data_IF_294355642614
#
_entry.id   IF_294355642614
#
_cell.length_a   1.000
_cell.length_b   1.000
_cell.length_c   1.000
_cell.angle_alpha   90.00
_cell.angle_beta   90.00
_cell.angle_gamma   90.00
#
_symmetry.space_group_name_H-M   'P 1'
#
loop_
_entity.id
_entity.type
_entity.pdbx_description
1 polymer ?
#
# COMPACT_ATOMS: atom_id res chain seq x y z
N UNK A 1 7.63 -11.68 26.86
CA UNK A 1 6.25 -12.03 26.36
C UNK A 1 5.64 -11.30 24.60
N UNK A 2 6.45 -12.00 24.01
CA UNK A 2 6.60 -11.78 22.60
C UNK A 2 4.85 -11.62 21.48
N UNK A 3 4.61 -10.04 21.45
CA UNK A 3 3.49 -9.67 20.95
C UNK A 3 3.27 -10.79 19.69
N UNK A 4 2.10 -11.55 19.54
CA UNK A 4 1.49 -11.84 18.73
C UNK A 4 2.05 -10.93 17.23
N UNK A 5 2.32 -11.36 16.17
CA UNK A 5 1.95 -10.99 14.58
C UNK A 5 0.53 -11.02 14.43
N UNK A 6 -0.25 -10.00 14.08
CA UNK A 6 -0.91 -9.76 13.40
C UNK A 6 -1.04 -10.03 12.07
N UNK A 7 -0.55 -10.45 10.95
CA UNK A 7 -0.58 -10.06 9.72
C UNK A 7 -1.79 -9.22 9.64
N UNK A 8 -1.11 -7.72 9.23
CA UNK A 8 -2.11 -6.90 8.79
C UNK A 8 -3.00 -7.13 7.38
N UNK A 9 -4.16 -7.33 7.91
CA UNK A 9 -5.23 -7.27 6.85
C UNK A 9 -4.64 -6.43 5.65
N UNK A 10 -4.32 -6.61 4.48
CA UNK A 10 -4.28 -5.55 3.16
C UNK A 10 -5.69 -4.78 3.60
N UNK A 11 -4.89 -3.77 3.27
CA UNK A 11 -5.94 -2.11 3.22
C UNK A 11 -7.08 -2.93 1.55
N UNK A 12 -7.88 -3.63 1.48
CA UNK A 12 -8.80 -4.43 0.72
C UNK A 12 -9.03 -2.29 -0.32
N UNK A 13 -8.62 -2.66 -0.97
CA UNK A 13 -8.48 -1.16 -1.77
C UNK A 13 -9.60 -1.61 -2.56
N UNK A 14 -10.83 -0.29 -2.80
CA UNK A 14 -12.03 -0.51 -3.00
C UNK A 14 -11.95 -0.85 -4.47
N UNK A 15 -10.95 -0.87 -5.40
CA UNK A 15 -11.02 -1.55 -6.32
C UNK A 15 -10.86 -3.19 -6.38
N UNK A 16 -10.06 -3.35 -5.47
CA UNK A 16 -10.11 -4.89 -5.03
C UNK A 16 -11.41 -5.90 -4.51
N UNK A 17 -12.07 -4.47 -3.81
CA UNK A 17 -13.47 -5.13 -3.48
C UNK A 17 -14.50 -5.36 -4.31
N UNK A 18 -14.63 -4.00 -5.79
CA UNK A 18 -15.53 -4.46 -7.08
C UNK A 18 -14.83 -5.84 -7.17
N UNK A 19 -13.76 -6.09 -7.42
CA UNK A 19 -13.23 -6.96 -8.21
C UNK A 19 -13.75 -8.21 -7.80
N UNK A 20 -13.88 -8.63 -6.30
CA UNK A 20 -14.46 -9.49 -5.45
C UNK A 20 -15.65 -9.83 -6.00
N UNK A 21 -16.57 -8.59 -5.57
CA UNK A 21 -18.19 -8.49 -5.60
C UNK A 21 -18.22 -8.99 -7.47
N UNK A 22 -17.82 -8.36 -8.10
CA UNK A 22 -17.96 -8.76 -9.88
C UNK A 22 -17.41 -10.10 -9.59
N UNK A 23 -16.85 -10.97 -8.73
CA UNK A 23 -16.54 -12.35 -9.04
C UNK A 23 -17.45 -12.87 -8.71
N UNK A 24 -18.44 -12.65 -7.58
CA UNK A 24 -19.29 -13.41 -6.59
C UNK A 24 -20.43 -13.22 -7.37
N UNK A 25 -20.73 -12.00 -8.25
CA UNK A 25 -21.90 -12.12 -9.06
C UNK A 25 -21.70 -12.69 -10.29
N UNK A 26 -20.79 -13.35 -11.01
CA UNK A 26 -20.70 -13.37 -11.75
C UNK A 26 -21.26 -15.07 -11.31
N UNK A 27 -20.37 -15.83 -10.82
CA UNK A 27 -20.76 -17.22 -10.15
C UNK A 27 -22.45 -17.61 -9.49
N UNK A 28 -22.72 -16.59 -9.38
CA UNK A 28 -24.03 -16.69 -8.73
C UNK A 28 -24.93 -16.29 -10.23
N UNK A 29 -24.62 -15.76 -11.04
CA UNK A 29 -25.57 -16.04 -12.65
C UNK A 29 -25.45 -17.30 -13.20
N UNK A 30 -23.83 -17.92 -13.18
CA UNK A 30 -23.93 -19.41 -13.68
C UNK A 30 -24.35 -20.49 -12.92
N UNK A 31 -24.66 -20.23 -11.54
CA UNK A 31 -25.28 -20.84 -10.80
C UNK A 31 -26.73 -21.17 -10.95
N UNK A 32 -27.24 -19.97 -11.02
CA UNK A 32 -28.68 -19.20 -11.17
C UNK A 32 -28.96 -19.53 -12.78
N UNK A 33 -28.44 -19.71 -13.83
CA UNK A 33 -28.87 -20.32 -14.86
C UNK A 33 -28.60 -21.80 -14.85
N UNK A 34 -27.75 -22.31 -14.54
CA UNK A 34 -27.94 -23.37 -14.56
C UNK A 34 -29.04 -24.27 -13.61
N UNK A 35 -29.37 -23.93 -12.71
CA UNK A 35 -30.52 -24.24 -11.77
C UNK A 35 -31.29 -24.02 -12.90
N UNK A 36 -31.93 -22.70 -13.51
CA UNK A 36 -33.24 -22.50 -14.84
C UNK A 36 -33.01 -23.54 -15.51
N UNK A 37 -31.80 -23.90 -15.85
CA UNK A 37 -31.74 -24.93 -17.25
C UNK A 37 -32.45 -26.24 -16.71
N UNK A 38 -32.42 -26.90 -15.48
CA UNK A 38 -32.92 -28.40 -15.39
C UNK A 38 -34.84 -27.97 -15.15
N UNK A 39 -35.04 -27.08 -15.11
CA UNK A 39 -36.54 -26.71 -14.81
C UNK A 39 -37.38 -27.47 -16.38
N UNK A 40 -37.96 -28.23 -16.58
CA UNK A 40 -38.82 -28.85 -17.30
C UNK A 40 -39.49 -27.97 -18.43
N UNK A 41 -40.31 -26.28 -17.89
CA UNK A 41 -40.61 -25.70 -18.87
C UNK A 41 -40.15 -24.73 -19.62
N UNK A 42 -38.93 -24.76 -19.18
CA UNK A 42 -37.82 -23.81 -19.53
C UNK A 42 -36.98 -24.58 -20.78
N UNK A 43 -37.04 -25.81 -21.23
CA UNK A 43 -36.18 -26.39 -22.00
C UNK A 43 -36.57 -25.78 -23.48
N UNK A 44 -37.39 -25.18 -23.49
CA UNK A 44 -37.74 -24.64 -25.21
C UNK A 44 -36.73 -23.46 -25.19
N UNK A 45 -36.94 -22.86 -24.05
CA UNK A 45 -35.83 -21.64 -24.30
C UNK A 45 -34.23 -21.69 -24.07
N UNK A 46 -33.95 -23.23 -23.54
CA UNK A 46 -32.53 -23.78 -23.08
C UNK A 46 -31.60 -22.90 -23.86
N UNK A 47 -31.28 -22.57 -25.49
CA UNK A 47 -31.04 -22.51 -26.33
C UNK A 47 -30.50 -20.79 -26.22
N UNK A 48 -31.32 -19.73 -26.06
CA UNK A 48 -31.93 -18.46 -25.89
C UNK A 48 -31.38 -17.77 -24.54
N UNK A 49 -31.31 -19.01 -23.17
CA UNK A 49 -30.97 -19.03 -21.86
C UNK A 49 -29.41 -18.98 -22.12
N UNK A 50 -28.83 -19.88 -22.69
CA UNK A 50 -27.15 -20.28 -22.65
C UNK A 50 -26.78 -19.08 -23.24
N UNK A 51 -27.47 -18.75 -24.45
CA UNK A 51 -26.62 -17.46 -25.20
C UNK A 51 -26.55 -16.27 -24.62
N UNK A 52 -27.53 -15.76 -23.75
CA UNK A 52 -27.70 -14.43 -23.16
C UNK A 52 -26.91 -15.06 -21.98
N UNK A 53 -26.86 -16.02 -21.35
CA UNK A 53 -26.03 -16.00 -19.77
C UNK A 53 -24.65 -16.24 -20.51
N UNK A 54 -24.33 -16.81 -21.74
CA UNK A 54 -22.51 -16.68 -22.41
C UNK A 54 -22.17 -15.29 -22.12
N UNK A 55 -23.04 -14.39 -23.39
CA UNK A 55 -22.77 -13.10 -23.61
C UNK A 55 -22.74 -12.44 -22.42
N UNK A 56 -23.62 -11.81 -21.61
CA UNK A 56 -22.98 -11.58 -19.61
C UNK A 56 -22.16 -12.34 -18.65
N UNK A 57 -21.85 -12.67 -19.25
CA UNK A 57 -20.16 -13.75 -18.62
C UNK A 57 -19.38 -13.48 -19.05
N UNK A 58 -19.31 -12.91 -20.72
CA UNK A 58 -18.10 -12.22 -21.60
C UNK A 58 -18.09 -10.71 -20.86
N UNK A 59 -19.21 -10.07 -21.18
CA UNK A 59 -19.11 -8.65 -20.66
C UNK A 59 -18.18 -8.51 -19.47
N UNK A 60 -19.14 -9.47 -18.21
CA UNK A 60 -18.52 -9.29 -16.70
C UNK A 60 -16.95 -10.01 -16.77
N UNK A 61 -16.60 -10.49 -17.71
CA UNK A 61 -14.74 -10.98 -18.15
C UNK A 61 -14.13 -9.70 -18.35
N UNK A 62 -15.08 -9.10 -19.18
CA UNK A 62 -14.25 -8.02 -19.95
C UNK A 62 -13.96 -6.72 -18.78
N UNK A 63 -15.09 -6.41 -17.88
CA UNK A 63 -15.24 -5.75 -16.77
C UNK A 63 -13.94 -6.20 -15.76
N UNK A 64 -13.67 -7.36 -15.46
CA UNK A 64 -12.58 -7.97 -14.75
C UNK A 64 -11.31 -7.74 -15.60
N UNK A 65 -11.18 -8.19 -16.31
CA UNK A 65 -10.00 -7.41 -17.06
C UNK A 65 -9.81 -6.60 -16.97
N UNK A 66 -10.44 -5.12 -17.42
CA UNK A 66 -10.73 -3.80 -17.31
C UNK A 66 -9.44 -3.43 -15.77
N UNK A 67 -10.40 -3.96 -14.41
CA UNK A 67 -10.55 -3.48 -13.59
C UNK A 67 -8.98 -4.37 -13.08
N UNK A 68 -8.53 -5.52 -13.61
CA UNK A 68 -7.26 -5.79 -13.34
C UNK A 68 -6.22 -4.95 -14.08
N UNK A 69 -6.59 -4.58 -14.92
CA UNK A 69 -5.10 -4.02 -15.81
C UNK A 69 -5.45 -2.71 -14.74
N UNK A 70 -6.40 -1.82 -14.41
CA UNK A 70 -6.74 -0.61 -13.80
C UNK A 70 -5.81 -0.51 -12.60
N UNK A 71 -5.95 -1.71 -11.31
CA UNK A 71 -5.16 -2.19 -10.33
C UNK A 71 -3.72 -2.61 -10.47
N UNK A 72 -3.47 -3.04 -11.68
CA UNK A 72 -1.87 -3.39 -11.80
C UNK A 72 -1.46 -2.16 -12.04
N UNK A 73 -1.74 -1.46 -13.01
CA UNK A 73 -1.25 0.17 -13.66
C UNK A 73 -0.88 0.83 -12.06
N UNK A 74 -2.37 1.28 -11.57
CA UNK A 74 -2.43 2.11 -10.41
C UNK A 74 -1.23 1.29 -9.44
N UNK A 75 -1.23 0.29 -9.31
CA UNK A 75 -0.34 -0.41 -7.75
C UNK A 75 1.00 -0.11 -8.52
N UNK A 76 1.40 -0.12 -9.97
CA UNK A 76 3.03 0.12 -11.02
C UNK A 76 3.37 1.72 -10.52
N UNK A 77 2.07 2.63 -10.33
CA UNK A 77 2.53 4.05 -9.93
C UNK A 77 3.03 4.23 -8.87
N UNK A 78 2.54 3.19 -7.64
CA UNK A 78 3.04 3.59 -6.58
C UNK A 78 4.59 2.61 -6.36
N UNK A 79 4.45 2.08 -6.98
CA UNK A 79 6.14 1.14 -7.43
C UNK A 79 7.51 2.14 -7.86
N UNK A 80 6.63 3.09 -8.63
CA UNK A 80 7.63 4.00 -10.13
C UNK A 80 8.13 5.34 -8.90
N UNK A 81 7.50 5.62 -7.35
CA UNK A 81 8.26 6.79 -6.65
C UNK A 81 9.64 6.45 -6.74
N UNK A 82 10.43 7.19 -7.15
CA UNK A 82 11.69 7.55 -7.17
C UNK A 82 12.46 7.12 -5.79
N UNK A 83 12.44 6.20 -5.40
CA UNK A 83 13.63 5.67 -3.89
C UNK A 83 14.94 6.77 -3.93
N UNK A 84 15.32 7.77 -2.84
CA UNK A 84 16.22 8.54 -3.18
C UNK A 84 16.66 8.29 -1.84
N UNK A 85 17.82 9.17 -1.51
CA UNK A 85 18.55 9.41 0.14
C UNK A 85 18.26 10.18 0.54
N UNK A 86 18.22 9.97 1.50
CA UNK A 86 17.44 10.61 3.04
C UNK A 86 18.54 10.31 4.15
N UNK A 87 19.51 11.89 4.68
CA UNK A 87 19.90 11.50 5.54
C UNK A 87 19.39 12.85 6.91
N UNK A 88 19.40 12.08 8.00
CA UNK A 88 19.53 13.33 8.92
C UNK A 88 20.63 13.96 9.69
N UNK A 89 20.47 14.97 9.89
CA UNK A 89 21.71 16.23 10.19
C UNK A 89 21.19 16.51 11.75
N UNK A 90 21.73 17.19 12.64
CA UNK A 90 21.76 18.09 13.53
C UNK A 90 20.04 18.76 14.04
N UNK A 91 20.46 20.03 12.45
CA UNK A 91 19.17 20.66 12.33
C UNK A 91 18.87 20.51 11.20
N UNK A 92 18.68 20.14 10.05
CA UNK A 92 18.17 20.04 8.45
C UNK A 92 17.86 18.40 8.74
N UNK A 93 16.65 17.96 7.50
CA UNK A 93 17.03 16.72 6.96
C UNK A 93 17.40 17.04 5.63
N UNK A 94 18.35 16.07 4.96
CA UNK A 94 18.65 16.10 3.40
C UNK A 94 17.65 15.21 2.55
N UNK A 95 17.35 15.49 1.92
CA UNK A 95 16.23 14.70 1.07
C UNK A 95 16.70 14.74 -0.41
N UNK A 96 17.11 13.77 -1.42
CA UNK A 96 17.29 14.29 -2.96
C UNK A 96 18.25 15.24 -3.36
N UNK A 97 19.06 15.81 -2.13
CA UNK A 97 19.76 16.30 -2.54
C UNK A 97 19.15 18.10 -1.97
N UNK A 98 18.05 17.91 -1.73
CA UNK A 98 17.94 19.27 -1.21
C UNK A 98 17.76 19.22 0.46
N UNK A 99 18.30 20.53 1.25
CA UNK A 99 18.05 20.47 2.84
C UNK A 99 16.73 21.24 3.30
N UNK A 100 16.36 20.49 3.92
CA UNK A 100 14.54 21.02 4.63
C UNK A 100 15.68 21.18 6.11
N UNK A 101 15.52 22.56 6.78
CA UNK A 101 15.79 22.73 8.07
C UNK A 101 14.79 22.70 9.20
N UNK A 102 15.26 22.33 9.91
CA UNK A 102 14.00 21.73 11.15
C UNK A 102 13.16 23.30 11.48
N UNK A 103 13.96 24.06 11.32
CA UNK A 103 12.78 25.84 11.55
C UNK A 103 11.57 25.65 10.98
N UNK A 104 11.85 25.50 9.84
CA UNK A 104 11.11 25.63 8.55
C UNK A 104 9.94 24.41 8.54
N UNK A 105 10.19 23.47 9.32
CA UNK A 105 9.44 21.95 9.65
C UNK A 105 8.73 22.29 10.46
N UNK A 106 7.12 22.24 10.38
CA UNK A 106 6.14 21.83 11.42
C UNK A 106 5.65 20.52 11.78
N UNK A 107 5.91 19.31 10.52
CA UNK A 107 5.68 17.85 11.66
C UNK A 107 6.31 17.00 10.54
N UNK A 108 6.94 15.86 10.78
CA UNK A 108 7.66 15.04 10.10
C UNK A 108 7.11 13.33 10.34
N UNK A 109 6.97 12.80 9.45
CA UNK A 109 6.25 11.41 9.84
C UNK A 109 6.92 10.25 9.15
N UNK A 110 7.97 9.62 9.67
CA UNK A 110 8.16 8.14 8.89
C UNK A 110 7.11 7.18 9.06
N UNK A 111 7.16 6.62 7.83
CA UNK A 111 5.91 5.15 7.69
C UNK A 111 7.09 4.20 6.95
N UNK A 112 7.41 2.92 7.58
CA UNK A 112 7.60 1.81 7.13
C UNK A 112 9.05 1.55 7.30
N UNK A 113 9.48 0.12 7.76
CA UNK A 113 10.25 -0.51 8.23
C UNK A 113 10.94 -1.43 7.48
N UNK A 114 11.27 -1.54 6.01
CA UNK A 114 11.69 -2.24 4.53
C UNK A 114 13.09 -2.06 4.24
N UNK A 115 13.87 -3.14 4.71
CA UNK A 115 15.23 -2.70 5.11
C UNK A 115 15.66 -3.21 3.73
N UNK A 116 16.27 -3.14 2.77
CA UNK A 116 16.90 -4.02 1.89
C UNK A 116 18.03 -4.70 2.09
N UNK A 117 17.92 -6.01 1.67
CA UNK A 117 18.76 -7.19 1.89
C UNK A 117 17.68 -8.06 3.09
N UNK A 118 18.33 -9.11 3.53
CA UNK A 118 18.12 -9.77 4.12
C UNK A 118 17.84 -9.40 5.85
N UNK A 119 16.68 -9.26 6.22
CA UNK A 119 16.38 -8.76 8.01
C UNK A 119 14.99 -9.55 8.20
N UNK A 120 15.75 -10.31 9.43
CA UNK A 120 15.06 -11.26 10.32
C UNK A 120 14.51 -12.41 9.55
N UNK A 121 15.42 -13.06 8.47
CA UNK A 121 14.31 -14.28 7.56
C UNK A 121 13.71 -14.04 6.62
N UNK A 122 13.67 -12.64 5.95
CA UNK A 122 12.52 -11.60 5.13
C UNK A 122 13.25 -11.16 4.33
N UNK A 123 13.24 -11.55 2.72
CA UNK A 123 14.43 -10.26 1.82
C UNK A 123 13.37 -9.30 1.81
N UNK A 124 13.78 -7.93 2.28
CA UNK A 124 13.36 -6.41 2.21
C UNK A 124 14.06 -5.89 1.09
N UNK A 125 13.13 -5.33 0.79
CA UNK A 125 13.20 -4.82 -1.10
C UNK A 125 13.67 -3.41 -0.84
N UNK A 126 13.46 -2.37 0.57
CA UNK A 126 13.92 -1.07 0.72
C UNK A 126 13.07 -0.45 -0.10
N UNK A 127 12.01 -0.10 -0.32
CA UNK A 127 11.37 0.53 -1.61
C UNK A 127 9.58 0.60 -0.50
N UNK A 128 9.36 0.19 0.36
CA UNK A 128 8.00 0.70 1.50
C UNK A 128 8.18 1.65 2.32
N UNK A 129 9.55 2.34 2.13
CA UNK A 129 9.46 3.34 3.52
C UNK A 129 9.31 4.95 2.70
N UNK A 130 8.52 5.85 3.55
CA UNK A 130 7.89 7.14 3.03
C UNK A 130 8.32 7.96 4.27
N UNK A 131 8.58 9.03 3.64
CA UNK A 131 8.76 10.66 4.88
C UNK A 131 7.95 11.32 4.51
N UNK A 132 7.34 11.75 5.45
CA UNK A 132 6.11 13.17 5.17
C UNK A 132 6.39 14.03 5.86
N UNK A 133 6.53 15.62 5.05
CA UNK A 133 6.91 16.59 6.00
C UNK A 133 5.99 17.58 5.52
N UNK A 134 5.74 17.92 6.92
CA UNK A 134 4.66 19.31 6.65
C UNK A 134 5.22 20.22 6.77
N UNK A 135 5.98 21.26 5.99
CA UNK A 135 6.09 22.65 6.08
C UNK A 135 5.47 23.62 7.26
N UNK A 136 6.05 24.68 7.68
CA UNK A 136 5.20 25.64 8.49
C UNK A 136 4.47 26.37 7.62
N UNK A 137 4.53 26.71 6.37
CA UNK A 137 3.79 27.37 5.62
C UNK A 137 2.74 26.58 4.87
N UNK A 138 2.60 25.32 5.55
CA UNK A 138 1.24 24.18 5.43
C UNK A 138 1.51 23.49 3.80
N UNK A 139 2.43 23.67 2.96
CA UNK A 139 3.05 22.79 2.40
C UNK A 139 3.40 21.49 2.68
N UNK A 140 2.91 20.63 1.84
CA UNK A 140 2.98 18.93 2.60
C UNK A 140 3.98 18.57 0.95
N UNK A 141 4.80 17.22 1.58
CA UNK A 141 5.75 16.66 0.84
C UNK A 141 6.14 15.39 1.18
N UNK A 142 6.05 14.63 0.27
CA UNK A 142 5.77 12.99 0.64
C UNK A 142 7.31 12.41 -0.02
N UNK A 143 8.38 11.74 0.51
CA UNK A 143 9.21 11.09 -0.29
C UNK A 143 9.50 9.65 0.40
N UNK A 144 9.88 9.01 -0.70
CA UNK A 144 10.39 7.71 -0.61
C UNK A 144 12.13 7.46 -0.48
N UNK A 145 12.45 6.54 0.72
CA UNK A 145 13.63 6.72 0.77
C UNK A 145 14.30 5.26 0.81
N UNK A 146 15.85 4.90 1.16
CA UNK A 146 16.28 3.52 0.54
C UNK A 146 16.46 3.36 2.52
N UNK A 147 16.45 2.23 2.77
CA UNK A 147 16.68 1.80 4.50
C UNK A 147 17.31 0.30 3.89
N UNK A 148 18.76 0.38 3.97
CA UNK A 148 19.65 -0.77 4.47
C UNK A 148 19.96 -1.43 5.97
N UNK A 149 20.51 -2.16 5.78
CA UNK A 149 21.75 -2.93 7.75
C UNK A 149 22.46 -1.62 8.19
N UNK A 150 22.90 -1.05 6.86
CA UNK A 150 24.00 0.59 7.24
C UNK A 150 23.11 1.13 7.97
N UNK A 151 22.41 1.74 7.23
CA UNK A 151 21.70 3.18 7.43
C UNK A 151 20.06 3.42 8.13
N UNK A 152 20.16 2.42 8.94
CA UNK A 152 18.70 2.01 9.67
C UNK A 152 18.78 3.04 10.17
N UNK A 153 17.34 3.86 10.50
CA UNK A 153 16.59 5.11 10.61
C UNK A 153 16.59 4.95 12.16
N UNK A 154 16.57 3.32 12.83
CA UNK A 154 16.53 3.37 14.23
C UNK A 154 17.41 3.65 14.64
N UNK A 155 19.28 3.28 14.09
CA UNK A 155 20.08 3.27 15.03
C UNK A 155 20.90 4.66 14.34
N UNK A 156 20.24 5.89 13.57
CA UNK A 156 20.41 7.04 13.13
C UNK A 156 20.71 8.00 14.63
N UNK A 157 22.21 8.26 14.90
CA UNK A 157 22.56 9.45 15.76
C UNK A 157 21.53 10.57 15.98
N UNK A 158 21.11 11.09 14.97
CA UNK A 158 20.18 12.63 15.05
C UNK A 158 18.83 12.24 14.74
N UNK A 159 17.95 10.89 14.84
CA UNK A 159 16.64 10.52 15.09
C UNK A 159 16.40 11.42 16.53
N UNK A 160 17.10 11.26 17.77
CA UNK A 160 16.81 11.96 18.92
C UNK A 160 16.60 13.83 18.64
N UNK A 161 17.27 13.84 17.52
CA UNK A 161 16.95 15.82 17.78
C UNK A 161 15.93 16.32 16.86
N UNK A 162 15.12 15.23 16.18
CA UNK A 162 13.75 15.40 15.23
C UNK A 162 12.70 15.41 16.49
N UNK A 163 13.00 14.74 17.32
CA UNK A 163 12.05 14.33 18.64
C UNK A 163 12.39 15.49 20.02
N UNK A 164 13.90 15.98 19.88
CA UNK A 164 13.62 16.98 20.87
C UNK A 164 13.06 18.08 19.73
N UNK A 165 12.92 18.77 18.76
CA UNK A 165 12.56 19.83 18.62
C UNK A 165 10.67 19.83 17.60
N UNK A 166 10.20 19.02 18.94
CA UNK A 166 8.77 18.40 18.66
C UNK A 166 8.76 18.35 17.10
N UNK A 167 9.33 18.42 16.32
CA UNK A 167 8.53 17.60 15.11
C UNK A 167 8.23 16.43 14.26
N UNK A 168 8.93 15.41 15.28
CA UNK A 168 8.48 14.03 15.31
C UNK A 168 7.67 13.94 16.57
N UNK A 169 6.57 13.24 16.29
CA UNK A 169 5.37 12.74 17.12
C UNK A 169 5.61 11.65 18.08
N UNK A 170 5.81 11.80 19.69
CA UNK A 170 6.28 10.25 20.28
C UNK A 170 6.05 9.01 19.90
N UNK A 171 4.87 8.87 19.39
CA UNK A 171 4.47 7.92 18.86
C UNK A 171 4.99 7.17 17.64
N UNK A 172 5.36 8.34 16.57
CA UNK A 172 6.15 8.12 15.98
C UNK A 172 7.58 7.24 16.10
N UNK A 173 8.46 8.21 17.03
CA UNK A 173 9.49 8.07 17.78
C UNK A 173 9.56 6.87 18.21
N UNK A 174 8.57 6.03 19.27
CA UNK A 174 8.50 5.23 19.80
C UNK A 174 8.49 3.75 18.92
N UNK A 175 7.54 4.12 17.78
CA UNK A 175 7.79 2.99 16.78
C UNK A 175 8.94 2.60 16.12
N UNK A 176 9.61 4.07 15.99
CA UNK A 176 11.14 3.85 15.30
C UNK A 176 11.90 2.76 16.39
N UNK A 177 12.15 3.14 17.16
CA UNK A 177 12.75 2.56 18.48
C UNK A 177 12.36 1.05 18.74
N UNK A 178 10.99 0.72 18.83
CA UNK A 178 10.72 -0.44 18.64
C UNK A 178 10.69 -1.57 17.26
N UNK A 179 11.33 -0.53 16.61
CA UNK A 179 11.67 -1.15 15.08
C UNK A 179 10.40 -1.86 15.19
N UNK A 180 8.50 -1.52 15.32
CA UNK A 180 7.54 -2.12 14.54
C UNK A 180 7.37 -1.57 13.40
N UNK A 181 6.64 -1.76 12.64
CA UNK A 181 6.02 -1.10 11.28
C UNK A 181 5.60 0.13 11.84
N UNK A 182 6.25 1.44 11.05
CA UNK A 182 5.79 2.90 11.15
C UNK A 182 4.74 2.91 11.05
N UNK A 183 3.60 3.06 11.76
CA UNK A 183 2.00 3.35 11.16
C UNK A 183 1.13 4.34 12.09
#
# INVERSE_FOLDING_TARGET
MYPLFHPRKSKNTLVGQIIRILIFIMIFSILGMLMLSLFPPLFRYKDEILERTFTMNMILIGLIIIGIIHFVFLRNKRKNQQIGNMSLHENHIHINGNDYPFKQIEKIRFIGNDIQGEFRGLIGYGQENAVFITLKNGQKMEFNFQQTTQNRLKEDIHLPSLFKHDILSKANYDSILSNTNYY
#
